data_IF_325622889019
#
_entry.id   IF_325622889019
#
_cell.length_a   1.000
_cell.length_b   1.000
_cell.length_c   1.000
_cell.angle_alpha   90.00
_cell.angle_beta   90.00
_cell.angle_gamma   90.00
#
_symmetry.space_group_name_H-M   'P 1'
#
loop_
_entity.id
_entity.type
_entity.pdbx_description
1 polymer ?
#
# COMPACT_ATOMS: atom_id res chain seq x y z
N UNK A 1 28.97 24.49 1.52
CA UNK A 1 28.54 23.64 2.10
C UNK A 1 27.81 21.92 2.05
N UNK A 2 28.67 22.18 1.00
CA UNK A 2 27.57 20.99 0.06
C UNK A 2 28.46 19.38 0.37
N UNK A 3 29.35 18.87 1.34
CA UNK A 3 30.21 17.56 1.92
C UNK A 3 28.99 17.03 2.62
N UNK A 4 28.99 15.65 2.41
CA UNK A 4 28.22 15.05 3.73
C UNK A 4 29.05 15.13 5.28
N UNK A 5 28.47 14.98 5.87
CA UNK A 5 28.65 14.91 7.53
C UNK A 5 28.06 13.95 8.45
N UNK A 6 29.71 13.49 9.38
CA UNK A 6 28.63 12.22 9.94
C UNK A 6 29.24 12.96 11.30
N UNK A 7 27.88 12.85 12.77
CA UNK A 7 28.22 13.19 14.31
C UNK A 7 27.72 12.24 15.04
N UNK A 8 28.59 11.60 15.27
CA UNK A 8 28.20 10.95 16.63
C UNK A 8 27.16 11.73 17.87
N UNK A 9 26.21 10.46 17.60
CA UNK A 9 25.07 10.68 18.07
C UNK A 9 24.48 9.64 19.29
N UNK A 10 23.77 9.95 20.51
CA UNK A 10 23.08 9.19 20.96
C UNK A 10 21.42 9.78 21.30
N UNK A 11 20.86 8.52 21.25
CA UNK A 11 19.35 8.62 20.98
C UNK A 11 18.64 8.27 22.08
N UNK A 12 17.89 9.09 22.86
CA UNK A 12 17.40 8.33 24.18
C UNK A 12 16.14 8.32 24.56
N UNK A 13 15.56 7.02 24.93
CA UNK A 13 14.34 6.48 24.72
C UNK A 13 14.20 5.75 26.32
N UNK A 14 13.22 6.51 26.79
CA UNK A 14 13.20 6.61 28.41
C UNK A 14 14.74 6.72 29.09
N UNK A 15 14.99 5.02 30.20
CA UNK A 15 16.08 5.36 30.56
C UNK A 15 17.24 4.63 29.79
N UNK A 16 16.76 4.41 28.54
CA UNK A 16 17.71 3.57 27.46
C UNK A 16 18.55 4.64 26.48
N UNK A 17 19.73 4.34 26.41
CA UNK A 17 20.84 5.35 25.67
C UNK A 17 21.40 4.48 24.76
N UNK A 18 21.28 5.04 23.65
CA UNK A 18 21.33 4.54 22.07
C UNK A 18 22.36 4.98 21.29
N UNK A 19 23.78 4.51 21.59
CA UNK A 19 25.05 5.05 20.66
C UNK A 19 24.54 5.03 19.38
N UNK A 20 24.84 6.35 18.68
CA UNK A 20 24.50 5.79 17.05
C UNK A 20 25.34 7.23 16.25
N UNK A 21 24.91 7.29 15.00
CA UNK A 21 25.20 8.12 13.87
C UNK A 21 24.46 8.89 13.16
N UNK A 22 24.24 10.24 12.82
CA UNK A 22 24.00 10.74 12.37
C UNK A 22 24.25 10.99 11.06
N UNK A 23 23.83 10.46 9.93
CA UNK A 23 24.48 10.88 8.67
C UNK A 23 23.84 12.19 7.68
N UNK A 24 24.29 13.59 7.64
CA UNK A 24 23.81 14.80 7.07
C UNK A 24 24.23 15.19 5.98
N UNK A 25 23.16 15.09 5.22
CA UNK A 25 23.52 14.64 3.24
C UNK A 25 23.17 15.98 2.97
N UNK A 26 23.43 16.75 2.23
CA UNK A 26 22.70 18.00 1.55
C UNK A 26 21.73 17.57 0.73
N UNK A 27 20.74 18.29 0.77
CA UNK A 27 19.59 18.13 -0.42
C UNK A 27 20.00 18.72 -1.31
N UNK A 28 19.42 18.46 -2.76
CA UNK A 28 18.95 19.30 -3.70
C UNK A 28 18.54 20.33 -3.75
N UNK A 29 18.76 21.82 -4.61
CA UNK A 29 18.45 23.01 -3.91
C UNK A 29 17.16 23.11 -4.01
N UNK A 30 16.54 22.45 -5.31
CA UNK A 30 15.33 22.53 -5.78
C UNK A 30 14.08 22.17 -4.41
N UNK A 31 14.60 20.95 -4.45
CA UNK A 31 14.14 19.92 -3.14
C UNK A 31 14.02 20.86 -1.51
N UNK A 32 14.83 21.24 -1.38
CA UNK A 32 15.44 22.21 -0.10
C UNK A 32 14.85 23.16 -0.40
N UNK A 33 14.41 23.76 -1.56
CA UNK A 33 13.25 25.03 -1.75
C UNK A 33 12.09 25.14 -1.23
N UNK A 34 11.84 23.50 -1.70
CA UNK A 34 10.12 23.01 -2.03
C UNK A 34 10.05 23.11 -0.19
N UNK A 35 10.88 22.39 0.89
CA UNK A 35 10.35 21.92 1.64
C UNK A 35 10.61 23.11 2.54
N UNK A 36 11.10 24.34 1.76
CA UNK A 36 11.17 25.85 3.27
C UNK A 36 9.85 25.96 2.51
N UNK A 37 9.12 26.00 1.40
CA UNK A 37 8.07 26.63 1.14
C UNK A 37 7.09 25.73 1.93
N UNK A 38 7.13 24.64 2.44
CA UNK A 38 6.05 23.57 2.62
C UNK A 38 6.05 24.19 4.18
N UNK A 39 7.11 24.24 4.80
CA UNK A 39 7.26 24.35 6.65
C UNK A 39 6.92 25.62 6.60
N UNK A 40 7.08 26.98 5.70
CA UNK A 40 6.58 28.27 6.09
C UNK A 40 4.81 27.78 5.15
N UNK A 41 4.14 27.18 5.05
CA UNK A 41 2.94 26.96 4.76
C UNK A 41 2.30 26.28 5.59
N UNK A 42 2.73 25.44 6.57
CA UNK A 42 2.07 24.35 7.53
C UNK A 42 2.50 25.37 9.10
N UNK A 43 3.65 25.92 8.87
CA UNK A 43 3.93 27.03 10.36
C UNK A 43 2.83 28.32 10.20
N UNK A 44 2.42 28.74 8.78
CA UNK A 44 1.34 29.74 8.68
C UNK A 44 0.24 29.52 9.11
N UNK A 45 -0.23 27.91 8.45
CA UNK A 45 -2.02 27.34 9.19
C UNK A 45 -1.37 26.95 10.64
N UNK A 46 -0.49 26.78 11.08
CA UNK A 46 -0.50 26.41 12.40
C UNK A 46 -0.60 28.23 13.29
N UNK A 47 -0.68 29.23 12.58
CA UNK A 47 -0.31 30.67 13.39
C UNK A 47 1.12 31.00 13.79
N UNK A 48 2.20 30.08 13.59
CA UNK A 48 3.85 29.92 13.97
C UNK A 48 4.65 30.48 13.21
N UNK A 49 5.39 31.22 13.33
CA UNK A 49 6.85 31.35 12.59
C UNK A 49 7.82 29.65 12.84
N UNK A 50 8.34 28.92 11.66
CA UNK A 50 9.18 28.54 11.62
C UNK A 50 10.43 29.18 12.22
N UNK A 51 11.24 28.09 13.10
CA UNK A 51 12.68 28.09 14.05
C UNK A 51 13.62 28.10 12.85
N UNK A 52 14.56 29.26 12.95
CA UNK A 52 15.81 29.26 11.80
C UNK A 52 16.43 28.00 12.02
N UNK A 53 16.43 27.40 13.03
CA UNK A 53 17.16 26.09 12.85
C UNK A 53 16.55 25.08 11.84
N UNK A 54 15.14 25.27 11.76
CA UNK A 54 14.13 24.35 11.23
C UNK A 54 14.34 24.73 9.50
N UNK A 55 14.67 25.62 9.43
CA UNK A 55 14.70 26.09 8.14
C UNK A 55 16.06 25.91 7.52
N UNK A 56 17.05 26.02 8.54
CA UNK A 56 18.59 25.42 7.87
C UNK A 56 18.36 24.08 7.77
N UNK A 57 17.96 23.21 8.80
CA UNK A 57 17.74 21.83 8.86
C UNK A 57 16.88 21.64 7.58
N UNK A 58 15.98 21.89 7.00
CA UNK A 58 15.17 21.76 5.59
C UNK A 58 16.32 21.26 4.63
N UNK A 59 17.88 22.15 4.10
CA UNK A 59 18.49 21.97 3.52
C UNK A 59 19.26 20.82 3.21
N UNK A 60 18.74 19.70 4.43
CA UNK A 60 19.64 18.81 4.42
C UNK A 60 18.68 17.49 4.58
N UNK A 61 19.52 15.99 4.62
CA UNK A 61 18.71 14.96 4.63
C UNK A 61 19.56 14.27 6.00
N UNK A 62 18.61 14.13 7.13
CA UNK A 62 19.66 13.66 8.24
C UNK A 62 18.96 12.31 8.42
N UNK A 63 19.85 11.22 8.47
CA UNK A 63 19.82 9.50 8.94
C UNK A 63 20.73 9.54 10.12
N UNK A 64 19.60 8.85 11.01
CA UNK A 64 20.26 8.88 11.93
C UNK A 64 20.52 6.89 11.97
N UNK A 65 21.56 6.01 12.37
CA UNK A 65 21.83 4.44 12.57
C UNK A 65 22.92 4.44 13.89
N UNK A 66 22.44 3.13 14.59
CA UNK A 66 23.10 2.59 15.16
C UNK A 66 24.34 2.03 14.15
N UNK A 67 24.56 1.75 13.25
CA UNK A 67 25.80 1.40 12.18
C UNK A 67 27.13 1.81 12.35
N UNK A 68 28.40 2.02 12.97
CA UNK A 68 28.90 2.66 12.66
C UNK A 68 29.59 2.59 11.01
N UNK A 69 30.21 4.14 11.35
CA UNK A 69 31.25 4.48 9.49
C UNK A 69 31.61 3.84 9.41
N UNK A 70 32.53 3.19 10.71
CA UNK A 70 33.67 2.16 9.86
C UNK A 70 33.11 0.61 9.42
N UNK A 71 31.70 0.44 9.14
CA UNK A 71 31.08 -0.74 8.31
C UNK A 71 30.74 -0.27 7.28
N UNK A 72 29.84 0.90 7.29
CA UNK A 72 29.06 1.31 5.81
C UNK A 72 29.15 3.24 5.93
N UNK A 73 29.54 3.76 5.14
CA UNK A 73 29.91 4.99 4.75
C UNK A 73 28.56 6.05 4.71
N UNK A 74 29.12 6.73 4.38
CA UNK A 74 27.80 8.06 3.86
C UNK A 74 26.77 7.27 3.05
N UNK A 75 27.30 7.04 1.44
CA UNK A 75 27.04 6.58 0.76
C UNK A 75 26.07 5.41 0.80
N UNK A 76 26.88 4.34 1.16
CA UNK A 76 25.94 3.51 1.23
C UNK A 76 24.45 3.53 2.53
N UNK A 77 24.76 4.27 3.52
CA UNK A 77 23.52 4.84 4.33
C UNK A 77 22.34 5.25 3.42
N UNK A 78 22.95 6.08 2.94
CA UNK A 78 21.75 7.12 1.64
C UNK A 78 21.36 6.02 0.84
N UNK A 79 21.99 4.70 0.34
CA UNK A 79 21.53 3.52 -0.71
C UNK A 79 20.47 2.56 0.08
N UNK A 80 20.82 2.07 1.96
CA UNK A 80 19.88 1.79 2.20
C UNK A 80 18.61 2.43 2.75
N UNK A 81 19.02 3.78 2.81
CA UNK A 81 17.87 4.63 3.32
C UNK A 81 16.69 4.67 2.33
N UNK A 82 17.04 4.49 0.79
CA UNK A 82 16.22 4.22 -0.42
C UNK A 82 15.45 3.14 -0.34
N UNK A 83 16.16 1.87 -0.03
CA UNK A 83 15.39 1.07 -0.10
C UNK A 83 14.32 0.95 1.02
N UNK A 84 13.76 1.90 1.57
CA UNK A 84 12.98 2.06 2.47
C UNK A 84 11.27 2.62 1.03
N UNK A 85 11.75 3.01 0.59
CA UNK A 85 10.74 3.20 -0.61
C UNK A 85 10.40 1.93 -1.26
N UNK A 86 11.31 1.12 -1.18
CA UNK A 86 10.53 -0.31 -2.15
C UNK A 86 9.97 -0.71 -0.81
N UNK A 87 9.63 -0.90 0.13
CA UNK A 87 8.63 -1.19 1.22
C UNK A 87 7.31 -0.59 0.95
N UNK A 88 7.80 0.75 0.81
CA UNK A 88 6.14 1.39 -0.01
C UNK A 88 5.37 1.04 -0.78
N UNK A 89 6.39 0.60 -2.05
CA UNK A 89 5.82 0.06 -3.31
C UNK A 89 5.08 -1.32 -2.83
N UNK A 90 6.02 -1.90 -2.20
CA UNK A 90 5.28 -3.36 -2.06
C UNK A 90 4.36 -3.33 -1.49
N UNK A 91 4.02 -2.61 -0.12
CA UNK A 91 2.53 -2.13 0.30
C UNK A 91 1.88 -1.84 -0.83
N UNK A 92 2.16 -0.83 -1.75
CA UNK A 92 1.26 -0.51 -2.66
C UNK A 92 0.25 -1.86 -3.48
N UNK A 93 1.34 -2.39 -3.97
CA UNK A 93 1.49 -3.79 -4.50
C UNK A 93 0.14 -4.43 -4.01
N UNK A 94 0.26 -4.93 -2.74
CA UNK A 94 -0.16 -5.54 -1.70
C UNK A 94 -2.04 -5.06 -2.26
N UNK A 95 -1.94 -4.32 -1.31
CA UNK A 95 -2.90 -3.50 -1.67
C UNK A 95 -3.70 -3.04 -2.60
N UNK A 96 -3.20 -2.65 -3.86
CA UNK A 96 -3.14 -2.56 -4.84
C UNK A 96 -4.01 -3.83 -5.97
N UNK A 97 -3.57 -5.05 -5.74
CA UNK A 97 -3.45 -6.50 -5.92
C UNK A 97 -4.44 -7.19 -5.36
N UNK A 98 -4.27 -7.35 -4.02
CA UNK A 98 -4.61 -8.05 -3.01
C UNK A 98 -5.43 -7.88 -2.14
N UNK A 99 -5.64 -6.26 -2.21
CA UNK A 99 -6.94 -5.66 -1.34
C UNK A 99 -6.55 -5.68 -0.01
N UNK A 100 -4.87 -5.78 0.43
CA UNK A 100 -4.83 -6.25 2.05
C UNK A 100 -5.42 -5.16 2.96
N UNK A 101 -6.10 -4.14 2.64
CA UNK A 101 -6.53 -2.91 3.52
C UNK A 101 -8.02 -2.70 3.62
N UNK A 102 -8.54 -3.85 2.29
CA UNK A 102 -9.95 -4.12 2.70
C UNK A 102 -10.34 -5.21 3.41
N UNK A 103 -10.54 -5.35 4.42
CA UNK A 103 -10.89 -5.74 5.77
C UNK A 103 -12.18 -5.97 5.84
N UNK A 104 -13.34 -7.04 5.57
CA UNK A 104 -14.62 -6.85 6.07
C UNK A 104 -15.39 -8.00 7.25
N UNK A 105 -14.40 -6.68 8.11
CA UNK A 105 -14.62 -6.69 9.97
C UNK A 105 -14.18 -5.76 10.55
N UNK A 106 -14.84 -5.43 11.64
CA UNK A 106 -14.59 -4.26 12.54
C UNK A 106 -13.46 -3.87 13.06
N UNK A 107 -12.82 -2.52 12.97
CA UNK A 107 -11.21 -2.31 13.64
C UNK A 107 -11.12 -3.22 14.54
N UNK A 108 -9.82 -3.59 14.60
CA UNK A 108 -9.15 -3.95 15.97
C UNK A 108 -10.54 -5.14 16.68
N UNK A 109 -10.82 -5.80 16.00
CA UNK A 109 -11.90 -7.37 15.92
C UNK A 109 -10.89 -8.40 15.97
N UNK A 110 -11.31 -9.76 16.53
CA UNK A 110 -10.64 -10.67 16.23
C UNK A 110 -10.53 -11.37 14.67
N UNK A 111 -11.57 -10.79 14.19
CA UNK A 111 -12.37 -10.77 12.17
C UNK A 111 -11.23 -10.04 11.65
N UNK A 112 -10.73 -9.37 12.04
CA UNK A 112 -10.24 -8.66 11.11
C UNK A 112 -8.63 -8.66 11.14
N UNK A 113 -8.00 -9.46 12.07
CA UNK A 113 -6.94 -10.22 12.67
C UNK A 113 -6.72 -11.62 11.77
N UNK A 114 -7.84 -11.84 11.56
CA UNK A 114 -8.16 -13.72 10.79
C UNK A 114 -7.91 -13.27 9.44
N UNK A 115 -8.89 -12.01 9.02
CA UNK A 115 -8.85 -11.56 7.42
C UNK A 115 -7.07 -11.00 7.22
N UNK A 116 -6.96 -10.91 8.01
CA UNK A 116 -5.56 -10.06 7.92
C UNK A 116 -4.26 -11.08 7.84
N UNK A 117 -4.47 -12.05 8.43
CA UNK A 117 -3.12 -12.76 8.29
C UNK A 117 -3.47 -13.91 7.24
N UNK A 118 -5.21 -14.00 7.12
CA UNK A 118 -5.06 -14.92 5.83
C UNK A 118 -4.90 -14.01 4.49
N UNK A 119 -5.34 -12.73 4.37
CA UNK A 119 -4.63 -12.26 3.06
C UNK A 119 -3.30 -12.41 3.52
N UNK A 120 -1.70 -11.96 3.93
CA UNK A 120 -0.53 -12.27 4.55
C UNK A 120 -0.57 -13.38 4.11
N UNK A 121 -0.36 -14.90 4.50
CA UNK A 121 -0.66 -16.06 4.21
C UNK A 121 -0.84 -16.32 2.98
N UNK A 122 -1.34 -15.59 2.09
CA UNK A 122 -1.76 -15.78 0.68
C UNK A 122 -0.96 -14.99 -0.31
N UNK A 123 -0.57 -13.77 0.50
CA UNK A 123 0.75 -12.62 -0.04
C UNK A 123 1.72 -13.84 -0.15
N UNK A 124 2.45 -14.38 0.79
CA UNK A 124 3.76 -14.80 0.70
C UNK A 124 3.51 -16.30 -0.03
N UNK A 125 2.30 -16.73 -0.54
CA UNK A 125 2.41 -18.10 -0.85
C UNK A 125 2.62 -17.39 -2.74
N UNK A 126 1.82 -16.44 -2.56
CA UNK A 126 1.96 -16.16 -4.25
C UNK A 126 3.42 -15.54 -4.41
N UNK A 127 3.94 -15.25 -3.38
CA UNK A 127 5.62 -14.45 -3.47
C UNK A 127 6.37 -16.09 -3.61
N UNK A 128 5.97 -16.79 -2.97
CA UNK A 128 6.76 -18.34 -3.03
C UNK A 128 6.27 -18.83 -4.68
N UNK A 129 5.11 -18.73 -4.84
CA UNK A 129 5.39 -19.39 -6.31
C UNK A 129 5.76 -18.36 -7.35
N UNK A 130 5.89 -17.00 -7.71
CA UNK A 130 6.27 -16.25 -8.22
C UNK A 130 8.08 -16.24 -8.45
N UNK A 131 8.23 -16.29 -6.78
CA UNK A 131 9.72 -16.73 -6.80
C UNK A 131 10.17 -17.72 -7.27
N UNK A 132 9.69 -18.85 -6.99
CA UNK A 132 9.98 -20.51 -8.00
C UNK A 132 9.74 -20.76 -8.89
N UNK A 133 9.19 -19.75 -9.56
CA UNK A 133 8.54 -19.59 -11.59
C UNK A 133 9.92 -18.91 -12.31
N UNK A 134 10.07 -17.61 -11.80
CA UNK A 134 11.13 -16.75 -11.77
C UNK A 134 12.04 -16.45 -11.42
N UNK A 135 12.63 -17.77 -10.79
CA UNK A 135 13.53 -17.59 -9.93
C UNK A 135 15.14 -17.32 -10.59
N UNK A 136 15.39 -16.57 -12.18
CA UNK A 136 16.33 -16.32 -12.19
C UNK A 136 15.98 -14.91 -13.24
N UNK A 137 15.14 -14.24 -12.85
CA UNK A 137 14.69 -13.01 -13.30
C UNK A 137 14.69 -12.06 -12.21
N UNK A 138 15.29 -11.23 -12.03
CA UNK A 138 15.61 -9.99 -10.73
C UNK A 138 14.14 -9.15 -10.36
N UNK A 139 13.41 -10.06 -9.96
CA UNK A 139 11.93 -9.21 -9.78
C UNK A 139 12.26 -8.66 -8.26
N UNK A 140 13.20 -9.25 -7.34
CA UNK A 140 13.37 -8.08 -6.12
C UNK A 140 14.59 -7.45 -5.91
N UNK A 141 15.43 -7.54 -6.67
CA UNK A 141 17.15 -7.17 -6.19
C UNK A 141 17.17 -5.97 -6.22
N UNK A 142 17.50 -5.45 -5.39
CA UNK A 142 18.17 -4.30 -4.99
C UNK A 142 19.47 -3.40 -6.19
N UNK A 143 20.10 -4.67 -6.78
CA UNK A 143 21.25 -4.47 -7.22
C UNK A 143 21.33 -4.72 -8.86
N UNK A 144 20.32 -4.94 -9.81
CA UNK A 144 20.55 -4.34 -10.96
C UNK A 144 19.17 -4.40 -11.53
N UNK A 145 19.00 -3.47 -12.96
CA UNK A 145 17.88 -2.87 -13.56
C UNK A 145 16.82 -3.96 -13.61
N UNK A 146 15.81 -3.66 -13.12
CA UNK A 146 14.58 -4.36 -13.06
C UNK A 146 14.06 -5.01 -14.83
N UNK A 147 14.27 -6.10 -14.98
CA UNK A 147 13.47 -6.11 -16.16
C UNK A 147 12.13 -6.63 -16.13
N UNK A 148 11.58 -7.47 -14.76
CA UNK A 148 10.43 -7.78 -14.98
C UNK A 148 9.70 -6.41 -13.80
N UNK A 149 8.39 -6.59 -14.31
CA UNK A 149 7.33 -5.28 -13.32
C UNK A 149 6.84 -5.90 -12.18
N UNK A 150 7.02 -6.07 -10.98
CA UNK A 150 6.58 -7.04 -9.99
C UNK A 150 4.60 -6.65 -9.81
N UNK A 151 4.39 -5.79 -9.94
CA UNK A 151 2.94 -5.82 -10.13
C UNK A 151 2.39 -6.48 -11.37
N UNK A 152 3.24 -6.76 -12.64
CA UNK A 152 2.34 -7.89 -13.50
C UNK A 152 2.59 -9.42 -12.77
N UNK A 153 4.12 -9.67 -12.35
CA UNK A 153 3.83 -11.07 -12.00
C UNK A 153 2.71 -11.22 -10.97
N UNK A 154 2.94 -10.49 -9.87
CA UNK A 154 2.12 -10.46 -8.48
C UNK A 154 0.34 -10.61 -8.84
N UNK A 155 0.09 -9.66 -10.37
CA UNK A 155 -1.05 -10.34 -10.49
C UNK A 155 -1.53 -11.42 -11.58
N UNK A 156 -0.59 -11.59 -11.98
CA UNK A 156 -0.49 -13.38 -12.86
C UNK A 156 -0.86 -14.29 -12.10
N UNK A 157 -0.12 -14.14 -11.04
CA UNK A 157 0.28 -15.27 -10.17
C UNK A 157 -1.47 -15.48 -9.76
N UNK A 158 -1.52 -14.42 -8.63
CA UNK A 158 -2.76 -14.00 -8.11
C UNK A 158 -3.90 -14.58 -9.18
N UNK A 159 -4.23 -14.27 -10.32
CA UNK A 159 -5.52 -14.18 -11.02
C UNK A 159 -5.44 -15.79 -10.99
N UNK A 160 -4.32 -16.56 -11.41
CA UNK A 160 -3.85 -18.61 -11.71
C UNK A 160 -4.33 -18.91 -10.45
N UNK A 161 -3.53 -18.64 -9.24
CA UNK A 161 -3.98 -18.58 -8.04
C UNK A 161 -5.30 -19.39 -7.40
N UNK A 162 -6.24 -17.67 -8.03
CA UNK A 162 -7.39 -17.53 -7.44
C UNK A 162 -8.26 -18.23 -8.43
N UNK A 163 -8.13 -18.84 -9.44
CA UNK A 163 -9.32 -19.07 -10.65
C UNK A 163 -8.77 -21.11 -9.98
N UNK A 164 -7.63 -21.34 -9.97
CA UNK A 164 -7.68 -22.65 -9.21
C UNK A 164 -8.38 -22.77 -8.10
N UNK A 165 -8.14 -21.65 -7.11
CA UNK A 165 -8.49 -22.37 -6.02
C UNK A 165 -10.57 -21.87 -6.01
N UNK A 166 -11.02 -21.24 -7.30
CA UNK A 166 -12.38 -21.03 -7.78
C UNK A 166 -12.59 -22.67 -8.22
N UNK A 167 -11.90 -23.30 -8.88
CA UNK A 167 -12.47 -24.54 -9.42
C UNK A 167 -12.35 -25.78 -8.36
N UNK A 168 -11.28 -25.69 -7.43
CA UNK A 168 -11.59 -26.45 -6.02
C UNK A 168 -12.16 -26.66 -5.27
N UNK A 169 -12.61 -25.07 -4.72
CA UNK A 169 -13.35 -24.64 -4.24
C UNK A 169 -14.99 -24.14 -4.67
N UNK A 170 -15.57 -24.81 -5.06
CA UNK A 170 -16.81 -24.03 -5.68
C UNK A 170 -17.45 -23.77 -4.56
N UNK A 171 -18.78 -23.07 -4.96
CA UNK A 171 -19.90 -22.59 -4.22
C UNK A 171 -20.41 -23.50 -3.31
N UNK A 172 -20.69 -24.00 -2.29
CA UNK A 172 -21.23 -24.51 -1.43
C UNK A 172 -22.73 -24.57 -1.12
N UNK A 173 -23.89 -25.18 -1.89
CA UNK A 173 -25.20 -24.57 -2.03
C UNK A 173 -25.34 -24.45 -0.53
N UNK A 174 -25.40 -24.82 0.55
CA UNK A 174 -25.40 -24.62 1.88
C UNK A 174 -25.39 -23.55 2.15
N UNK A 175 -24.36 -22.68 1.92
CA UNK A 175 -24.12 -20.98 1.83
C UNK A 175 -24.97 -19.88 1.63
N UNK A 176 -26.09 -20.53 0.30
CA UNK A 176 -26.60 -19.64 -0.68
C UNK A 176 -27.21 -18.30 -0.05
N UNK A 177 -27.89 -18.12 1.09
CA UNK A 177 -28.25 -17.44 1.90
C UNK A 177 -27.45 -16.53 2.89
N UNK A 178 -26.32 -17.07 3.18
CA UNK A 178 -25.63 -16.14 3.65
C UNK A 178 -24.36 -15.16 3.05
N UNK A 179 -24.08 -16.18 1.49
CA UNK A 179 -23.97 -15.26 0.27
C UNK A 179 -24.91 -14.30 -0.11
N UNK A 180 -26.40 -14.34 -0.29
CA UNK A 180 -26.93 -13.13 -0.81
C UNK A 180 -27.18 -12.30 0.22
N UNK A 181 -27.09 -12.69 1.71
CA UNK A 181 -27.21 -11.48 2.83
C UNK A 181 -25.70 -10.99 2.84
N UNK A 182 -24.33 -11.29 2.03
CA UNK A 182 -23.45 -10.71 2.10
C UNK A 182 -23.12 -9.99 0.86
N UNK A 183 -23.75 -10.22 -0.26
CA UNK A 183 -24.21 -9.40 -1.69
C UNK A 183 -25.00 -8.27 -1.51
N UNK A 184 -25.91 -8.35 -0.75
CA UNK A 184 -26.95 -7.85 -0.54
C UNK A 184 -26.91 -6.36 -0.03
N UNK A 185 -27.07 -5.31 -0.77
CA UNK A 185 -26.61 -4.07 -0.71
C UNK A 185 -27.06 -3.52 0.85
N UNK A 186 -25.94 -2.68 1.52
CA UNK A 186 -26.00 -2.69 2.79
C UNK A 186 -27.58 -1.39 3.17
N UNK A 187 -28.14 -1.33 4.33
CA UNK A 187 -29.09 -0.37 4.33
C UNK A 187 -28.55 1.10 4.22
N UNK A 188 -28.91 1.95 3.17
CA UNK A 188 -28.56 3.43 2.89
C UNK A 188 -30.15 4.44 3.44
N UNK A 189 -29.31 5.87 3.69
CA UNK A 189 -30.38 6.55 4.57
C UNK A 189 -31.11 7.19 2.94
N UNK A 190 -30.37 7.28 2.06
CA UNK A 190 -31.20 7.34 0.55
C UNK A 190 -31.82 6.35 0.07
N UNK A 191 -33.26 5.86 -0.22
CA UNK A 191 -34.23 5.38 -0.92
C UNK A 191 -33.51 4.85 -2.33
N UNK A 192 -33.17 3.98 -2.55
CA UNK A 192 -33.29 3.91 -4.18
C UNK A 192 -34.79 3.77 -4.72
N UNK A 193 -34.14 4.51 -6.04
CA UNK A 193 -35.80 4.65 -6.64
C UNK A 193 -36.50 3.39 -7.31
N UNK A 194 -37.33 2.86 -6.94
CA UNK A 194 -38.12 1.82 -6.71
C UNK A 194 -39.59 2.46 -7.67
N UNK A 195 -39.19 1.63 -9.33
CA UNK A 195 -40.53 1.53 -10.07
C UNK A 195 -41.77 1.12 -9.36
N UNK A 196 -43.01 1.24 -9.44
CA UNK A 196 -43.99 1.21 -9.11
C UNK A 196 -44.50 -0.29 -9.81
N UNK A 197 -44.76 -0.94 -9.08
CA UNK A 197 -45.79 -2.48 -9.87
C UNK A 197 -46.15 -2.18 -11.19
N UNK A 198 -47.56 -1.03 -11.28
CA UNK A 198 -47.77 -0.25 -12.36
C UNK A 198 -46.98 -0.27 -13.69
N UNK A 199 -45.77 0.16 -13.71
CA UNK A 199 -45.06 0.57 -14.21
C UNK A 199 -43.82 -0.39 -14.90
N UNK A 200 -43.78 -1.25 -13.64
CA UNK A 200 -42.91 -2.66 -13.70
C UNK A 200 -44.18 -3.67 -14.97
N UNK A 201 -45.11 -3.74 -14.94
CA UNK A 201 -46.29 -4.30 -15.65
C UNK A 201 -46.32 -3.38 -16.85
N UNK A 202 -46.27 -2.68 -17.27
CA UNK A 202 -45.88 -2.06 -18.19
C UNK A 202 -45.14 -2.47 -19.67
N UNK A 203 -43.66 -2.26 -18.87
CA UNK A 203 -42.70 -2.36 -18.97
C UNK A 203 -42.45 -3.94 -19.56
N UNK A 204 -43.17 -5.20 -18.99
CA UNK A 204 -42.99 -6.76 -19.19
C UNK A 204 -44.64 -6.29 -20.28
N UNK A 205 -45.42 -5.92 -20.73
CA UNK A 205 -45.96 -6.02 -21.53
C UNK A 205 -45.67 -5.04 -22.67
N UNK A 206 -44.95 -4.34 -22.62
CA UNK A 206 -44.50 -3.96 -24.13
C UNK A 206 -43.07 -4.83 -24.29
N UNK A 207 -42.32 -5.76 -23.71
CA UNK A 207 -41.21 -6.44 -23.77
C UNK A 207 -41.96 -7.86 -24.56
N UNK A 208 -43.18 -8.51 -23.67
CA UNK A 208 -43.53 -9.60 -24.57
C UNK A 208 -44.04 -9.01 -25.70
N UNK A 209 -44.19 -7.88 -26.02
CA UNK A 209 -44.99 -7.20 -27.60
C UNK A 209 -43.52 -7.67 -28.43
N UNK A 210 -42.50 -7.37 -28.11
CA UNK A 210 -41.25 -7.16 -28.61
C UNK A 210 -41.17 -8.75 -29.42
N UNK A 211 -41.27 -9.84 -28.79
CA UNK A 211 -41.17 -11.05 -29.08
C UNK A 211 -42.29 -11.60 -30.20
N UNK A 212 -43.15 -10.96 -30.31
CA UNK A 212 -44.36 -11.41 -31.64
C UNK A 212 -44.11 -9.98 -32.70
N UNK A 213 -43.52 -10.20 -33.21
CA UNK A 213 -43.27 -9.26 -34.80
C UNK A 213 -41.81 -10.25 -35.47
N UNK A 214 -41.73 -12.20 -35.48
CA UNK A 214 -41.52 -12.68 -36.88
C UNK A 214 -42.08 -13.85 -36.87
N UNK A 215 -43.05 -13.04 -37.86
CA UNK A 215 -43.77 -14.00 -38.94
C UNK A 215 -43.79 -13.42 -40.49
#
# INVERSE_FOLDING_TARGET
>A
PNQSQVIEAYMIKGNKCIKGYVHALPRNSIYAAKERRNLSNVAKQEGRKPRELTIYLSGWMLIFTSIPTKILNTADIQNLYKARWQIELSIKRLKSILNIDLLRAKKDSKLAEVYLLGKLLYATLLERVYSQRFENHSVGEFNEGRILSPWRLLHIVHEQVKSGLIAEFPINPSYLQDCLKSLSERSRKRQLQQLTDKIYYIIQLVGCVGEKRSI
#
